data_IF_943562415157
#
_entry.id   IF_943562415157
#
_cell.length_a   1.000
_cell.length_b   1.000
_cell.length_c   1.000
_cell.angle_alpha   90.00
_cell.angle_beta   90.00
_cell.angle_gamma   90.00
#
_symmetry.space_group_name_H-M   'P 1'
#
loop_
_entity.id
_entity.type
_entity.pdbx_description
1 polymer ?
#
# COMPACT_ATOMS: atom_id res chain seq x y z
N UNK A 1 -39.29 -29.68 -39.07
CA UNK A 1 -37.74 -30.19 -39.13
C UNK A 1 -37.41 -29.70 -37.87
N UNK A 2 -37.06 -30.68 -37.27
CA UNK A 2 -36.02 -32.02 -36.86
C UNK A 2 -34.84 -31.06 -37.11
N UNK A 3 -33.10 -31.16 -35.72
CA UNK A 3 -33.39 -32.15 -35.12
C UNK A 3 -31.66 -31.69 -34.59
N UNK A 4 -31.46 -31.86 -32.64
CA UNK A 4 -30.06 -32.43 -32.36
C UNK A 4 -29.37 -31.71 -32.52
N UNK A 5 -28.93 -31.05 -31.48
CA UNK A 5 -27.64 -31.92 -30.34
C UNK A 5 -26.13 -31.73 -31.26
N UNK A 6 -24.98 -31.50 -30.30
CA UNK A 6 -24.24 -32.13 -28.89
C UNK A 6 -22.85 -31.33 -29.11
N UNK A 7 -22.21 -31.36 -28.05
CA UNK A 7 -20.67 -31.33 -27.73
C UNK A 7 -20.16 -30.12 -28.37
N UNK A 8 -19.23 -30.10 -27.46
CA UNK A 8 -18.09 -30.29 -26.87
C UNK A 8 -17.29 -28.95 -26.10
N UNK A 9 -16.68 -29.52 -24.64
CA UNK A 9 -15.98 -28.68 -23.80
C UNK A 9 -14.81 -28.81 -23.95
N UNK A 10 -13.67 -27.77 -23.44
CA UNK A 10 -12.31 -28.12 -22.43
C UNK A 10 -12.39 -26.51 -21.93
N UNK A 11 -12.58 -26.92 -20.58
CA UNK A 11 -10.94 -27.07 -19.84
C UNK A 11 -10.11 -26.24 -19.45
N UNK A 12 -10.00 -25.66 -18.40
CA UNK A 12 -8.90 -25.35 -17.04
C UNK A 12 -9.18 -24.59 -15.87
N UNK A 13 -9.05 -25.54 -14.74
CA UNK A 13 -8.40 -24.91 -13.72
C UNK A 13 -8.59 -23.90 -12.48
N UNK A 14 -9.73 -24.39 -11.47
CA UNK A 14 -9.56 -23.63 -10.07
C UNK A 14 -9.43 -25.23 -8.90
N UNK A 15 -8.08 -25.09 -8.29
CA UNK A 15 -7.66 -25.40 -7.55
C UNK A 15 -8.33 -25.43 -6.06
N UNK A 16 -9.58 -25.80 -5.83
CA UNK A 16 -9.64 -25.82 -3.63
C UNK A 16 -9.06 -26.68 -3.58
N UNK A 17 -8.49 -26.83 -2.52
CA UNK A 17 -8.24 -27.78 -1.52
C UNK A 17 -9.12 -28.10 -0.47
N UNK A 18 -9.87 -29.09 -0.70
CA UNK A 18 -10.82 -29.47 0.53
C UNK A 18 -10.16 -30.29 1.56
N UNK A 19 -9.88 -29.65 3.29
CA UNK A 19 -9.40 -30.73 3.68
C UNK A 19 -10.22 -31.73 3.71
N UNK A 20 -9.67 -32.90 4.10
CA UNK A 20 -10.84 -33.91 4.55
C UNK A 20 -11.68 -34.13 5.89
N UNK A 21 -12.70 -34.47 5.69
CA UNK A 21 -13.17 -34.76 7.50
C UNK A 21 -13.34 -36.30 7.56
N UNK A 22 -12.89 -36.62 8.28
CA UNK A 22 -13.02 -38.07 8.55
C UNK A 22 -14.44 -38.76 8.94
N UNK A 23 -14.83 -39.54 7.89
CA UNK A 23 -16.17 -39.82 8.10
C UNK A 23 -15.91 -41.29 9.23
N UNK A 24 -16.42 -41.20 10.24
CA UNK A 24 -16.56 -42.19 11.46
C UNK A 24 -17.35 -43.73 10.54
N UNK A 25 -16.88 -44.80 10.70
CA UNK A 25 -17.24 -45.97 10.28
C UNK A 25 -18.02 -46.57 11.36
N UNK A 26 -19.48 -46.50 11.71
CA UNK A 26 -20.02 -47.10 12.18
C UNK A 26 -20.61 -48.92 11.77
N UNK A 27 -19.48 -49.45 12.09
CA UNK A 27 -20.43 -51.28 11.77
C UNK A 27 -21.13 -51.76 12.67
N UNK A 28 -22.11 -52.35 12.65
CA UNK A 28 -23.30 -53.01 13.43
C UNK A 28 -22.94 -54.48 14.39
N UNK A 29 -22.85 -53.88 15.48
CA UNK A 29 -22.97 -55.14 16.18
C UNK A 29 -24.13 -55.52 17.17
N UNK A 30 -24.85 -56.24 16.72
CA UNK A 30 -25.75 -57.09 16.91
C UNK A 30 -25.29 -58.06 17.93
N UNK A 31 -26.23 -58.53 18.69
CA UNK A 31 -26.32 -60.15 19.03
C UNK A 31 -25.10 -60.57 19.66
N UNK A 32 -24.95 -60.66 20.98
CA UNK A 32 -24.54 -61.46 21.76
C UNK A 32 -25.26 -61.04 23.35
N UNK A 33 -26.47 -61.51 23.99
CA UNK A 33 -26.91 -61.13 25.11
C UNK A 33 -26.14 -62.39 25.94
N UNK A 34 -25.33 -62.42 27.75
CA UNK A 34 -26.11 -62.95 28.49
C UNK A 34 -25.25 -63.10 29.84
N UNK A 35 -25.90 -62.26 30.72
CA UNK A 35 -25.30 -62.62 32.13
C UNK A 35 -24.11 -62.62 32.21
N UNK A 36 -22.75 -61.81 32.67
CA UNK A 36 -21.79 -61.58 33.84
C UNK A 36 -21.83 -60.11 34.28
N UNK A 37 -22.49 -60.24 35.42
CA UNK A 37 -20.99 -59.10 36.51
C UNK A 37 -21.81 -57.99 36.04
N UNK A 38 -22.65 -56.97 36.97
CA UNK A 38 -23.35 -56.05 37.38
C UNK A 38 -22.31 -55.49 38.35
N UNK A 39 -20.45 -55.73 38.67
CA UNK A 39 -20.20 -55.11 38.88
C UNK A 39 -19.00 -54.54 38.50
N UNK A 40 -18.26 -54.68 37.04
CA UNK A 40 -17.43 -53.81 36.66
C UNK A 40 -17.45 -52.63 36.05
N UNK A 41 -19.15 -52.25 36.10
CA UNK A 41 -19.07 -50.72 35.52
C UNK A 41 -18.70 -49.60 36.88
N UNK A 42 -18.75 -49.52 37.78
CA UNK A 42 -18.43 -48.55 38.71
C UNK A 42 -16.79 -48.48 38.59
N UNK A 43 -16.15 -50.27 38.52
CA UNK A 43 -14.19 -49.87 38.29
C UNK A 43 -14.34 -49.40 36.85
N UNK A 44 -14.81 -49.54 35.67
CA UNK A 44 -14.44 -48.42 34.61
C UNK A 44 -14.69 -46.72 35.08
N UNK A 45 -15.42 -46.56 35.45
CA UNK A 45 -15.80 -45.41 35.57
C UNK A 45 -14.61 -44.81 36.58
N UNK A 46 -14.43 -45.12 37.82
CA UNK A 46 -13.21 -44.96 38.66
C UNK A 46 -11.70 -45.02 37.58
N UNK A 47 -11.68 -45.69 36.83
CA UNK A 47 -10.31 -45.72 35.76
C UNK A 47 -10.23 -44.72 34.99
N UNK A 48 -11.63 -43.82 34.61
CA UNK A 48 -11.61 -42.71 33.78
C UNK A 48 -11.67 -41.61 34.76
N UNK A 49 -11.96 -41.65 35.96
CA UNK A 49 -11.96 -40.52 36.96
C UNK A 49 -10.46 -39.88 37.38
N UNK A 50 -9.57 -41.01 37.19
CA UNK A 50 -8.11 -41.00 37.97
C UNK A 50 -7.51 -40.78 37.37
N UNK A 51 -7.67 -39.90 36.13
CA UNK A 51 -6.79 -38.79 34.83
C UNK A 51 -7.37 -37.83 34.08
N UNK A 52 -7.56 -37.31 34.85
CA UNK A 52 -7.68 -35.68 34.72
C UNK A 52 -6.83 -35.02 35.19
N UNK A 53 -5.65 -35.06 34.78
CA UNK A 53 -4.70 -33.65 35.60
C UNK A 53 -5.19 -32.34 34.31
N UNK A 54 -5.71 -31.36 35.52
CA UNK A 54 -5.97 -30.46 34.60
C UNK A 54 -4.54 -29.68 34.28
N UNK A 55 -4.25 -29.38 33.23
CA UNK A 55 -3.28 -28.56 32.19
C UNK A 55 -3.76 -27.44 33.02
N UNK A 56 -3.13 -27.12 33.66
CA UNK A 56 -2.98 -25.46 34.46
C UNK A 56 -2.28 -24.60 33.48
N UNK A 57 -3.43 -24.04 32.85
CA UNK A 57 -3.32 -22.76 31.71
C UNK A 57 -2.86 -21.93 32.66
N UNK A 58 -1.23 -21.42 32.11
CA UNK A 58 -0.78 -20.34 32.82
C UNK A 58 -1.57 -18.98 32.07
N UNK A 59 -2.33 -18.42 32.32
CA UNK A 59 -2.61 -16.88 31.58
C UNK A 59 -1.39 -16.04 31.57
N UNK A 60 -2.00 -15.23 30.40
CA UNK A 60 -1.17 -14.40 29.80
C UNK A 60 -1.24 -13.42 30.23
N UNK A 61 0.01 -12.51 30.76
CA UNK A 61 -0.36 -10.75 30.90
C UNK A 61 0.29 -10.17 29.97
N UNK A 62 -0.72 -9.18 29.43
CA UNK A 62 -0.13 -8.01 28.55
C UNK A 62 0.38 -7.40 29.15
N UNK A 63 1.30 -6.89 28.21
CA UNK A 63 1.97 -5.60 28.58
C UNK A 63 2.76 -4.44 27.65
N UNK A 64 2.22 -3.43 27.21
CA UNK A 64 2.55 -2.19 26.36
C UNK A 64 3.41 -1.36 26.80
N UNK A 65 4.76 -1.07 25.89
CA UNK A 65 5.59 -0.30 26.10
C UNK A 65 6.09 0.42 24.91
N UNK A 66 6.03 1.82 24.76
CA UNK A 66 6.41 2.81 23.65
C UNK A 66 8.13 2.28 23.32
N UNK A 67 8.52 2.19 21.91
CA UNK A 67 9.86 2.53 21.56
C UNK A 67 10.65 3.29 22.56
N UNK A 68 11.84 2.96 22.52
CA UNK A 68 12.70 3.78 23.23
C UNK A 68 12.98 3.98 24.75
N UNK A 69 11.41 3.14 24.98
CA UNK A 69 11.68 3.43 26.63
C UNK A 69 12.41 1.67 27.17
N UNK A 70 12.27 1.89 28.63
CA UNK A 70 12.97 0.46 29.41
C UNK A 70 11.76 0.14 29.66
N UNK A 71 11.63 -1.26 29.61
CA UNK A 71 10.66 -2.49 30.10
C UNK A 71 11.33 -2.96 30.87
N UNK A 72 10.21 -3.34 32.06
CA UNK A 72 10.72 -3.97 32.87
C UNK A 72 9.57 -5.30 33.31
N UNK A 73 10.24 -6.59 33.59
CA UNK A 73 9.29 -7.73 33.44
C UNK A 73 9.61 -8.64 35.07
N UNK A 74 7.84 -8.63 35.67
CA UNK A 74 8.58 -9.35 36.80
C UNK A 74 8.11 -10.57 36.60
N UNK A 75 8.30 -12.05 36.86
CA UNK A 75 8.18 -13.22 36.73
C UNK A 75 7.34 -13.81 37.76
N UNK A 76 7.25 -13.38 38.83
CA UNK A 76 5.65 -13.74 39.76
C UNK A 76 5.31 -11.80 39.60
N UNK A 77 3.52 -12.03 40.39
CA UNK A 77 3.42 -10.94 41.13
C UNK A 77 4.04 -10.62 42.40
N UNK A 78 4.02 -9.36 43.09
CA UNK A 78 4.57 -9.16 44.35
C UNK A 78 4.35 -9.94 45.49
N UNK A 79 3.55 -10.30 45.50
CA UNK A 79 2.98 -11.53 46.58
C UNK A 79 3.00 -12.90 46.52
N UNK A 80 3.56 -13.08 45.22
CA UNK A 80 4.36 -14.73 45.49
C UNK A 80 6.10 -15.02 45.60
N UNK A 81 6.33 -14.10 45.56
CA UNK A 81 8.04 -13.91 46.26
C UNK A 81 8.18 -13.63 47.27
N UNK A 82 7.02 -13.59 48.38
CA UNK A 82 7.80 -13.98 49.84
C UNK A 82 7.83 -15.33 50.57
N UNK A 83 7.89 -16.43 49.27
CA UNK A 83 7.98 -17.61 49.74
C UNK A 83 9.81 -18.41 49.76
N UNK A 84 10.41 -17.73 49.21
CA UNK A 84 11.70 -17.95 49.17
C UNK A 84 12.38 -17.02 49.47
N UNK A 85 12.68 -16.34 50.65
CA UNK A 85 13.70 -14.56 51.35
C UNK A 85 15.15 -15.54 51.08
N UNK A 86 15.57 -16.55 50.79
CA UNK A 86 16.96 -17.13 51.31
C UNK A 86 18.20 -17.31 50.43
N UNK A 87 17.92 -17.75 49.08
CA UNK A 87 18.14 -18.24 47.99
C UNK A 87 18.45 -17.51 46.87
N UNK A 88 19.46 -17.49 46.21
CA UNK A 88 19.30 -17.12 44.37
C UNK A 88 18.59 -17.62 43.49
N UNK A 89 17.07 -18.17 43.50
CA UNK A 89 16.32 -18.19 42.58
C UNK A 89 16.48 -18.57 41.52
N UNK A 90 17.50 -19.22 40.53
CA UNK A 90 17.83 -18.75 38.72
C UNK A 90 16.79 -18.70 38.06
N UNK A 91 16.46 -17.17 38.00
CA UNK A 91 14.70 -17.42 37.45
C UNK A 91 15.61 -17.28 35.85
N UNK A 92 14.87 -18.05 35.27
CA UNK A 92 15.55 -17.83 33.44
C UNK A 92 14.31 -17.79 32.70
N UNK A 93 14.53 -16.15 32.23
CA UNK A 93 13.57 -15.95 31.11
C UNK A 93 14.19 -16.37 29.42
N UNK A 94 12.74 -16.35 28.29
CA UNK A 94 12.95 -17.53 27.22
C UNK A 94 11.98 -16.46 26.60
N UNK A 95 12.41 -16.15 25.50
CA UNK A 95 11.25 -15.13 24.60
C UNK A 95 10.93 -16.45 23.62
N UNK A 96 9.90 -16.79 23.25
CA UNK A 96 9.25 -17.58 22.32
C UNK A 96 9.62 -16.40 20.98
N UNK A 97 10.03 -17.90 19.99
CA UNK A 97 10.38 -17.22 18.29
C UNK A 97 12.09 -16.80 18.38
N UNK A 98 12.63 -16.80 19.20
CA UNK A 98 14.35 -17.10 19.08
C UNK A 98 14.98 -17.60 19.25
N UNK A 99 16.22 -18.49 18.65
CA UNK A 99 16.74 -19.61 18.58
C UNK A 99 18.28 -18.57 18.79
N UNK A 100 18.53 -17.84 18.69
CA UNK A 100 19.69 -16.93 18.55
C UNK A 100 20.20 -16.05 19.60
N UNK A 101 20.25 -16.85 20.95
CA UNK A 101 21.44 -16.27 22.15
C UNK A 101 20.24 -15.21 22.63
N UNK A 102 20.36 -15.07 23.93
CA UNK A 102 20.08 -13.78 24.70
C UNK A 102 20.26 -12.82 24.15
N UNK A 103 19.48 -11.81 23.84
CA UNK A 103 19.52 -10.47 22.88
C UNK A 103 20.88 -9.49 24.28
N UNK A 104 21.71 -9.13 23.93
CA UNK A 104 22.80 -8.64 24.45
C UNK A 104 22.78 -6.98 25.68
N UNK A 105 21.49 -6.70 25.03
CA UNK A 105 20.93 -5.53 25.83
C UNK A 105 19.67 -5.88 26.96
N UNK A 106 19.31 -7.48 27.02
CA UNK A 106 18.36 -7.95 27.37
C UNK A 106 19.31 -8.43 29.42
N UNK A 107 19.09 -7.80 30.22
CA UNK A 107 19.54 -8.12 31.79
C UNK A 107 18.33 -8.59 32.46
N UNK A 108 19.43 -9.85 32.93
CA UNK A 108 18.25 -10.47 34.43
C UNK A 108 18.66 -9.82 35.86
N UNK A 109 18.15 -9.39 36.36
CA UNK A 109 18.40 -8.72 37.72
C UNK A 109 18.38 -9.24 38.71
N UNK A 110 19.51 -9.56 40.20
CA UNK A 110 18.90 -10.68 40.95
C UNK A 110 17.73 -10.92 41.57
N UNK A 111 16.56 -10.49 41.40
CA UNK A 111 15.84 -10.55 41.87
C UNK A 111 14.77 -11.26 41.16
N UNK A 112 15.35 -11.91 39.49
CA UNK A 112 14.63 -12.13 38.79
C UNK A 112 13.91 -11.14 37.88
N UNK A 113 14.00 -10.11 37.72
CA UNK A 113 13.17 -9.03 36.79
C UNK A 113 14.14 -9.20 35.67
N UNK A 114 13.21 -9.33 34.58
CA UNK A 114 13.82 -8.70 33.49
C UNK A 114 13.49 -7.24 33.01
N UNK A 115 15.05 -6.94 32.91
CA UNK A 115 14.99 -5.33 32.24
C UNK A 115 15.69 -5.26 30.92
N UNK A 116 14.82 -4.35 30.27
CA UNK A 116 15.71 -4.15 28.60
C UNK A 116 15.20 -2.50 28.49
N UNK A 117 16.73 -2.16 28.03
CA UNK A 117 16.77 -0.35 27.63
C UNK A 117 16.49 -0.56 26.45
N UNK A 118 15.72 0.60 25.88
CA UNK A 118 15.58 1.25 24.61
C UNK A 118 15.02 0.04 23.86
N UNK A 119 13.65 -0.26 23.64
CA UNK A 119 12.96 -1.29 23.51
C UNK A 119 12.76 -0.85 21.87
N UNK A 120 13.32 -2.02 21.49
CA UNK A 120 12.51 -1.72 19.40
C UNK A 120 11.11 -2.58 19.01
N UNK A 121 11.30 -2.21 17.76
CA UNK A 121 9.64 -2.96 17.75
C UNK A 121 9.90 -4.65 17.18
N UNK A 122 10.82 -4.60 17.31
CA UNK A 122 11.58 -6.57 17.13
C UNK A 122 11.74 -7.38 18.52
N UNK A 123 11.32 -6.36 19.20
CA UNK A 123 11.19 -6.59 21.16
C UNK A 123 9.94 -7.04 21.13
N UNK A 124 8.99 -6.92 20.65
CA UNK A 124 7.80 -7.65 21.07
C UNK A 124 7.99 -8.99 20.73
N UNK A 125 6.79 -9.64 21.10
CA UNK A 125 6.56 -10.92 21.35
C UNK A 125 6.13 -11.78 22.73
N UNK A 126 5.96 -12.82 22.57
CA UNK A 126 5.50 -13.52 24.07
C UNK A 126 7.20 -14.10 24.46
N UNK A 127 6.78 -13.48 26.54
CA UNK A 127 8.27 -13.80 27.10
C UNK A 127 6.99 -14.71 28.35
N UNK A 128 8.54 -15.92 28.49
CA UNK A 128 7.83 -16.49 29.95
C UNK A 128 9.33 -17.04 30.30
N UNK A 129 9.13 -16.87 32.00
CA UNK A 129 9.70 -17.13 32.93
C UNK A 129 9.85 -18.53 33.46
N UNK A 130 10.88 -19.18 33.88
CA UNK A 130 10.73 -20.83 34.37
C UNK A 130 11.90 -20.46 36.08
N UNK A 131 11.64 -21.45 37.00
CA UNK A 131 12.49 -21.18 38.15
C UNK A 131 13.41 -22.14 38.08
N UNK A 132 14.97 -22.89 38.69
CA UNK A 132 15.70 -23.15 38.30
C UNK A 132 15.14 -25.01 38.89
N UNK A 133 14.25 -24.55 39.96
CA UNK A 133 13.69 -26.07 40.58
C UNK A 133 12.58 -26.80 39.79
N UNK A 134 12.06 -26.28 38.43
CA UNK A 134 11.37 -27.19 37.50
C UNK A 134 11.38 -26.54 36.67
N UNK A 135 12.32 -26.82 35.56
CA UNK A 135 12.55 -26.24 34.03
C UNK A 135 11.62 -26.73 33.19
N UNK A 136 10.55 -27.63 33.84
CA UNK A 136 9.48 -27.82 32.50
C UNK A 136 8.10 -26.96 33.03
N UNK A 137 8.22 -26.00 34.49
CA UNK A 137 7.55 -25.46 34.59
C UNK A 137 7.44 -23.72 34.39
N UNK A 138 6.56 -23.65 33.38
CA UNK A 138 6.64 -21.82 32.66
C UNK A 138 5.58 -21.49 34.01
N UNK A 139 6.26 -20.69 35.07
CA UNK A 139 5.69 -19.92 36.15
C UNK A 139 4.53 -18.99 35.33
N UNK A 140 4.90 -17.68 34.29
CA UNK A 140 4.03 -16.57 33.71
C UNK A 140 4.49 -16.42 32.05
N UNK A 141 3.35 -16.40 31.59
CA UNK A 141 3.60 -15.92 30.14
C UNK A 141 3.24 -14.51 29.88
N UNK A 142 4.00 -13.62 29.44
CA UNK A 142 4.12 -12.32 29.00
C UNK A 142 4.07 -12.16 27.60
N UNK A 143 2.63 -11.31 27.22
CA UNK A 143 2.97 -10.77 25.79
C UNK A 143 3.25 -9.16 25.96
N UNK A 144 4.22 -9.01 25.41
CA UNK A 144 4.66 -7.35 25.23
C UNK A 144 4.42 -7.31 23.78
N UNK A 145 3.93 -5.84 24.04
CA UNK A 145 3.15 -5.20 22.79
C UNK A 145 4.43 -3.72 22.96
N UNK A 146 4.74 -3.82 21.35
CA UNK A 146 5.29 -2.23 21.60
C UNK A 146 4.89 -1.60 20.78
N UNK A 147 4.52 -0.09 21.19
CA UNK A 147 3.65 0.71 20.29
C UNK A 147 4.84 1.58 19.69
N UNK A 148 5.03 2.04 18.36
CA UNK A 148 5.53 2.53 17.50
C UNK A 148 4.96 3.26 16.80
N UNK A 149 5.55 4.66 16.27
CA UNK A 149 4.98 5.66 15.23
C UNK A 149 4.25 5.05 14.31
N UNK A 150 3.84 5.58 13.63
CA UNK A 150 2.59 4.28 12.36
C UNK A 150 3.95 3.80 11.39
N UNK A 151 3.66 2.84 10.88
CA UNK A 151 4.49 2.30 9.93
C UNK A 151 4.15 3.06 8.40
N UNK A 152 5.07 2.64 7.46
CA UNK A 152 4.59 3.15 6.18
C UNK A 152 3.01 2.60 5.64
N UNK A 153 2.62 3.75 5.38
CA UNK A 153 1.70 3.43 4.08
C UNK A 153 1.93 2.90 2.84
N UNK A 154 0.40 1.94 2.83
CA UNK A 154 0.98 0.74 1.76
C UNK A 154 -0.02 1.59 0.19
N UNK A 155 0.28 0.78 -0.63
CA UNK A 155 -0.24 1.11 -2.06
C UNK A 155 -0.28 3.00 -2.02
N UNK A 156 0.67 3.48 -2.05
CA UNK A 156 0.77 4.96 -2.13
C UNK A 156 0.77 5.16 -3.81
N UNK A 157 -0.21 5.81 -4.44
CA UNK A 157 0.10 6.00 -5.89
C UNK A 157 -0.21 7.39 -6.37
N UNK A 158 -0.30 7.63 -7.20
CA UNK A 158 -0.35 9.27 -7.80
C UNK A 158 -1.39 9.11 -8.89
N UNK A 159 -2.54 10.14 -9.12
CA UNK A 159 -3.19 10.50 -10.09
C UNK A 159 -3.03 11.19 -10.67
N UNK A 160 -2.19 11.90 -11.48
CA UNK A 160 -1.67 13.55 -12.28
C UNK A 160 -3.03 13.71 -13.49
N UNK A 161 -2.98 14.67 -12.99
CA UNK A 161 -3.69 15.39 -14.70
C UNK A 161 -2.88 16.80 -14.95
N UNK A 162 -3.39 17.58 -15.76
CA UNK A 162 -2.83 18.90 -16.09
C UNK A 162 -1.67 20.11 -15.29
N UNK A 163 -2.75 20.52 -14.26
CA UNK A 163 -2.54 21.25 -13.08
C UNK A 163 -2.72 20.51 -11.85
N UNK A 164 -3.15 19.23 -10.95
CA UNK A 164 -3.43 18.82 -10.17
C UNK A 164 -2.72 17.56 -10.38
N UNK A 165 -2.76 17.06 -9.26
CA UNK A 165 -2.56 15.95 -9.14
C UNK A 165 -3.28 14.96 -7.93
N UNK A 166 -3.83 14.15 -7.31
CA UNK A 166 -4.56 13.34 -6.86
C UNK A 166 -3.46 12.06 -6.28
N UNK A 167 -2.96 12.03 -5.07
CA UNK A 167 -2.16 11.36 -4.10
C UNK A 167 -3.43 10.59 -3.51
N UNK A 168 -3.18 8.78 -3.45
CA UNK A 168 -4.04 8.06 -2.83
C UNK A 168 -2.78 6.93 -1.85
N UNK A 169 -3.55 6.56 -0.80
CA UNK A 169 -3.20 5.87 0.22
C UNK A 169 -3.99 4.66 0.85
N UNK A 170 -3.39 3.51 1.43
CA UNK A 170 -4.08 3.03 2.36
C UNK A 170 -3.04 2.72 3.60
N UNK A 171 -3.84 2.47 4.83
CA UNK A 171 -3.04 2.58 5.77
C UNK A 171 -2.65 0.91 6.21
N UNK A 172 -1.50 0.34 6.38
CA UNK A 172 -1.14 -0.41 7.13
C UNK A 172 -1.41 -1.01 8.74
N UNK A 173 -1.58 -0.02 9.04
CA UNK A 173 -1.34 0.30 11.08
C UNK A 173 -1.36 1.14 11.34
N UNK A 174 -1.06 1.30 12.77
CA UNK A 174 -1.33 2.32 13.44
C UNK A 174 -0.25 2.46 14.26
N UNK A 175 0.40 1.55 14.47
CA UNK A 175 1.89 1.24 15.81
C UNK A 175 1.50 1.20 16.99
N UNK A 176 0.03 1.20 17.08
CA UNK A 176 -0.68 0.95 18.37
C UNK A 176 -1.38 2.14 18.95
N UNK A 177 -1.28 3.04 18.44
CA UNK A 177 -1.95 4.44 18.95
C UNK A 177 -2.85 5.09 17.69
N UNK A 178 -3.70 5.65 17.83
CA UNK A 178 -4.52 6.21 16.32
C UNK A 178 -3.89 7.30 15.77
N UNK A 179 -4.04 7.54 14.60
CA UNK A 179 -3.30 7.97 14.03
C UNK A 179 -4.36 9.37 14.10
N UNK A 180 -3.08 10.42 14.50
CA UNK A 180 -4.04 12.14 14.38
C UNK A 180 -4.29 12.56 13.18
N UNK A 181 -3.40 12.52 12.14
CA UNK A 181 -3.02 13.32 10.98
C UNK A 181 -2.16 12.30 9.96
N UNK A 182 -2.47 12.90 8.57
CA UNK A 182 -1.65 12.82 7.98
C UNK A 182 -1.09 13.83 7.30
N UNK A 183 0.15 14.30 6.59
CA UNK A 183 1.29 15.05 5.95
C UNK A 183 1.57 14.73 4.66
N UNK A 184 1.36 15.42 3.72
CA UNK A 184 1.97 15.16 2.49
C UNK A 184 2.62 16.18 2.05
N UNK A 185 4.00 16.16 0.99
CA UNK A 185 4.61 17.50 0.47
C UNK A 185 4.77 17.03 -1.03
N UNK A 186 5.27 18.03 -1.48
CA UNK A 186 5.90 17.65 -2.92
C UNK A 186 6.74 19.08 -3.30
N UNK A 187 7.93 18.29 -4.24
CA UNK A 187 8.80 19.02 -4.90
C UNK A 187 9.10 19.05 -6.26
N UNK A 188 9.60 19.17 -7.29
CA UNK A 188 10.26 19.30 -8.16
C UNK A 188 11.32 18.08 -8.26
N UNK A 189 10.60 16.98 -9.07
CA UNK A 189 11.96 16.03 -9.20
C UNK A 189 13.05 16.26 -9.44
N UNK A 190 14.20 16.32 -8.95
CA UNK A 190 15.70 16.49 -9.37
C UNK A 190 15.89 15.88 -10.71
N UNK A 191 16.81 16.69 -11.25
CA UNK A 191 17.54 16.27 -12.65
C UNK A 191 18.84 15.78 -12.27
N UNK A 192 18.75 14.59 -12.65
CA UNK A 192 20.64 14.40 -13.08
C UNK A 192 21.16 15.30 -12.48
N UNK A 193 22.40 15.49 -11.67
CA UNK A 193 23.09 16.53 -11.47
C UNK A 193 23.00 17.61 -10.35
N UNK A 194 21.01 18.21 -10.85
CA UNK A 194 20.76 19.21 -10.01
C UNK A 194 20.57 18.68 -8.12
N UNK A 195 20.97 19.88 -7.63
CA UNK A 195 20.25 19.70 -6.25
C UNK A 195 18.80 19.66 -6.08
N UNK A 196 18.30 19.30 -5.62
CA UNK A 196 16.92 18.70 -4.93
C UNK A 196 16.15 20.00 -4.37
N UNK A 197 14.99 20.53 -5.29
CA UNK A 197 14.56 21.72 -4.18
C UNK A 197 14.21 21.41 -2.44
N UNK A 198 14.02 22.09 -2.13
CA UNK A 198 13.28 22.20 -0.44
C UNK A 198 11.85 21.47 -0.68
N UNK A 199 11.42 20.87 -0.09
CA UNK A 199 9.46 20.22 0.08
C UNK A 199 8.80 21.21 0.48
N UNK A 200 7.43 21.25 -0.24
CA UNK A 200 6.63 22.47 -0.07
C UNK A 200 5.47 21.59 0.34
N UNK A 201 4.86 21.93 1.48
CA UNK A 201 3.75 21.32 2.21
C UNK A 201 2.41 21.66 0.88
N UNK A 202 1.71 20.24 1.00
CA UNK A 202 0.34 20.46 0.55
C UNK A 202 -0.42 20.57 1.38
N UNK A 203 -1.18 21.68 0.78
CA UNK A 203 -2.54 22.46 1.65
C UNK A 203 -3.81 21.26 1.53
N UNK A 204 -4.52 21.20 2.84
CA UNK A 204 -4.10 21.36 4.16
C UNK A 204 -2.77 20.58 4.93
N UNK A 205 -2.10 21.08 5.83
CA UNK A 205 -0.79 20.71 6.43
C UNK A 205 -0.92 19.20 6.96
N UNK A 206 -2.50 19.46 8.13
CA UNK A 206 -3.09 18.65 8.39
C UNK A 206 -4.06 17.87 8.04
N UNK A 207 -3.65 16.29 7.43
CA UNK A 207 -5.34 16.14 6.76
C UNK A 207 -5.85 15.04 7.80
N UNK A 208 -7.15 15.11 7.81
CA UNK A 208 -7.44 14.10 8.51
C UNK A 208 -7.66 12.37 8.50
N UNK A 209 -7.80 12.08 9.47
CA UNK A 209 -6.85 10.98 9.88
C UNK A 209 -7.89 9.83 9.07
N UNK A 210 -9.44 10.34 8.92
CA UNK A 210 -9.80 9.35 8.03
C UNK A 210 -10.16 9.30 6.30
N UNK A 211 -9.03 10.38 5.89
CA UNK A 211 -8.48 11.19 4.56
C UNK A 211 -7.83 9.48 3.96
N UNK A 212 -7.93 9.17 3.05
CA UNK A 212 -6.83 8.41 1.91
C UNK A 212 -6.47 8.96 0.93
N UNK A 213 -6.70 9.80 0.31
CA UNK A 213 -6.52 10.57 -0.74
C UNK A 213 -6.21 12.32 -0.10
N UNK A 214 -5.57 13.21 -1.00
CA UNK A 214 -5.38 14.46 -1.27
C UNK A 214 -4.98 14.91 -2.56
N UNK A 215 -5.97 16.21 -2.72
CA UNK A 215 -5.37 16.85 -4.07
C UNK A 215 -4.75 17.97 -4.14
N UNK A 216 -3.39 17.83 -5.17
CA UNK A 216 -2.67 18.88 -4.89
C UNK A 216 -2.71 19.69 -6.18
N UNK A 217 -2.89 20.72 -5.79
CA UNK A 217 -3.06 22.34 -7.04
C UNK A 217 -2.03 22.87 -7.38
N UNK A 218 -2.33 23.52 -8.34
CA UNK A 218 -1.03 24.81 -9.10
C UNK A 218 0.22 23.93 -9.33
N UNK A 219 -0.33 22.58 -10.22
CA UNK A 219 0.94 22.16 -10.55
C UNK A 219 1.05 22.86 -12.02
N UNK A 220 2.77 22.24 -12.30
CA UNK A 220 2.96 22.87 -14.02
C UNK A 220 2.75 21.86 -14.70
N UNK A 221 2.13 22.17 -15.84
CA UNK A 221 1.94 21.52 -17.02
C UNK A 221 3.63 20.34 -17.41
N UNK A 222 3.13 19.44 -17.95
CA UNK A 222 4.28 18.43 -18.46
C UNK A 222 5.28 18.62 -17.35
N UNK A 223 5.26 18.40 -16.07
CA UNK A 223 6.28 18.48 -15.36
C UNK A 223 6.73 17.45 -14.11
N UNK A 224 7.55 16.64 -14.18
CA UNK A 224 7.64 15.45 -12.91
C UNK A 224 7.70 16.12 -11.63
N UNK A 225 6.88 15.96 -11.05
CA UNK A 225 6.93 15.83 -9.23
C UNK A 225 7.67 14.62 -8.43
N UNK A 226 8.30 14.85 -7.33
CA UNK A 226 8.29 13.98 -6.46
C UNK A 226 7.41 14.39 -5.11
N UNK A 227 6.75 13.25 -4.47
CA UNK A 227 5.41 13.64 -3.38
C UNK A 227 5.73 12.99 -2.31
N UNK A 228 5.78 13.01 -0.99
CA UNK A 228 5.93 12.15 -0.52
C UNK A 228 4.51 12.18 0.80
N UNK A 229 4.52 11.20 1.25
CA UNK A 229 3.11 11.29 2.61
C UNK A 229 3.88 10.35 3.68
N UNK A 230 3.37 10.61 4.99
CA UNK A 230 3.33 9.88 5.73
C UNK A 230 2.41 9.94 6.37
N UNK A 231 2.10 9.10 8.05
CA UNK A 231 0.93 9.05 8.96
C UNK A 231 1.83 10.06 10.47
N UNK A 232 0.48 10.15 11.36
CA UNK A 232 1.53 10.89 12.42
C UNK A 232 0.98 10.33 14.04
N UNK A 233 0.67 9.47 14.96
CA UNK A 233 0.42 9.62 15.93
C UNK A 233 1.04 9.98 17.27
N UNK A 234 0.92 9.77 18.56
CA UNK A 234 1.12 10.43 19.82
C UNK A 234 2.57 10.30 20.09
N UNK A 235 3.43 9.06 18.92
CA UNK A 235 5.02 9.20 19.54
C UNK A 235 5.83 9.61 18.17
N UNK A 236 4.56 10.06 17.41
CA UNK A 236 5.39 11.45 16.35
C UNK A 236 4.79 10.91 14.95
N UNK A 237 6.00 10.85 14.17
CA UNK A 237 6.34 10.83 12.83
C UNK A 237 6.40 9.92 12.35
N UNK A 238 5.62 8.95 11.75
CA UNK A 238 5.52 7.58 10.91
C UNK A 238 7.09 7.61 9.58
N UNK A 239 6.61 6.55 8.68
CA UNK A 239 8.22 6.22 7.95
C UNK A 239 7.03 6.72 6.49
N UNK A 240 8.24 7.62 6.15
CA UNK A 240 7.71 8.47 4.66
C UNK A 240 7.37 7.44 3.32
N UNK A 241 6.46 7.39 3.43
CA UNK A 241 6.07 7.05 1.39
C UNK A 241 6.80 8.16 0.33
N UNK A 242 7.74 7.83 -0.58
CA UNK A 242 7.62 8.80 -1.65
C UNK A 242 7.53 8.15 -2.91
N UNK A 243 6.52 9.03 -3.53
CA UNK A 243 6.26 8.37 -4.97
C UNK A 243 6.62 9.69 -5.95
N UNK A 244 6.21 9.32 -7.40
CA UNK A 244 6.44 10.24 -8.44
C UNK A 244 5.43 10.42 -9.16
N UNK A 245 5.19 11.55 -9.89
CA UNK A 245 3.81 11.74 -10.68
C UNK A 245 4.64 13.23 -11.99
N UNK A 246 4.34 12.14 -13.41
CA UNK A 246 4.26 13.47 -14.40
C UNK A 246 2.74 13.88 -14.78
N UNK A 247 3.13 15.35 -14.48
CA UNK A 247 1.15 15.97 -14.84
C UNK A 247 1.46 15.68 -16.63
N UNK A 248 0.15 15.51 -17.19
CA UNK A 248 -0.30 16.16 -18.41
C UNK A 248 0.17 17.46 -19.17
N UNK A 249 -0.03 17.29 -20.56
CA UNK A 249 0.30 18.17 -21.02
C UNK A 249 -0.55 19.17 -21.39
N UNK A 250 -0.81 20.71 -21.13
CA UNK A 250 -1.55 21.72 -21.43
C UNK A 250 -2.86 21.51 -22.41
N UNK A 251 -3.81 21.45 -21.84
CA UNK A 251 -5.23 21.38 -23.40
C UNK A 251 -5.30 22.47 -23.90
N UNK A 252 -4.57 23.21 -23.97
CA UNK A 252 -4.83 25.10 -24.46
C UNK A 252 -3.76 24.44 -25.89
N UNK A 253 -2.56 23.93 -25.62
CA UNK A 253 -2.07 23.53 -26.95
C UNK A 253 -2.31 22.66 -28.36
N UNK A 254 -2.79 21.31 -27.60
CA UNK A 254 -3.63 20.47 -27.63
C UNK A 254 -5.40 20.96 -28.75
N UNK A 255 -5.99 21.60 -28.05
CA UNK A 255 -7.32 22.81 -28.62
C UNK A 255 -6.37 23.92 -29.84
N UNK A 256 -5.94 24.51 -29.52
CA UNK A 256 -5.23 25.33 -30.60
C UNK A 256 -5.00 24.85 -31.64
N UNK A 257 -4.09 23.24 -31.53
CA UNK A 257 -4.02 23.12 -32.77
C UNK A 257 -5.24 22.02 -33.30
N UNK A 258 -6.47 21.58 -32.60
CA UNK A 258 -7.40 21.46 -33.27
C UNK A 258 -8.18 22.74 -34.01
N UNK A 259 -8.19 23.34 -33.34
CA UNK A 259 -8.91 24.97 -33.80
C UNK A 259 -8.09 25.40 -35.24
N UNK A 260 -6.41 25.27 -34.95
CA UNK A 260 -5.83 25.52 -36.30
C UNK A 260 -6.03 24.56 -37.46
N UNK A 261 -6.19 23.49 -37.14
CA UNK A 261 -6.25 22.01 -38.22
C UNK A 261 -7.92 22.06 -38.78
N UNK A 262 -9.02 22.77 -37.89
CA UNK A 262 -10.20 22.31 -38.39
C UNK A 262 -10.58 23.16 -39.22
N UNK A 263 -9.92 23.87 -40.32
CA UNK A 263 -10.19 24.38 -41.41
C UNK A 263 -9.67 23.80 -42.29
N UNK A 264 -8.29 22.75 -42.19
CA UNK A 264 -7.90 21.97 -43.03
C UNK A 264 -8.71 21.07 -43.78
N UNK A 265 -9.32 20.21 -42.97
CA UNK A 265 -10.15 19.30 -43.43
C UNK A 265 -11.14 19.36 -44.19
N UNK A 266 -11.95 21.03 -43.96
CA UNK A 266 -12.75 21.59 -45.40
C UNK A 266 -12.41 22.11 -46.32
N UNK A 267 -10.80 21.78 -46.68
CA UNK A 267 -9.94 23.23 -47.82
C UNK A 267 -10.21 22.13 -48.99
N UNK A 268 -10.68 22.05 -49.81
CA UNK A 268 -10.77 21.38 -50.90
C UNK A 268 -9.65 22.14 -51.81
N UNK A 269 -9.04 21.33 -52.02
CA UNK A 269 -7.34 21.76 -52.90
C UNK A 269 -8.01 22.09 -54.27
N UNK A 270 -8.99 21.22 -54.56
CA UNK A 270 -9.58 21.15 -56.07
C UNK A 270 -9.62 22.55 -56.54
N UNK A 271 -10.85 23.09 -55.58
CA UNK A 271 -11.71 24.37 -55.64
C UNK A 271 -10.55 25.10 -55.44
N UNK A 272 -9.32 24.99 -54.87
CA UNK A 272 -8.32 26.28 -54.28
C UNK A 272 -7.46 26.24 -55.51
N UNK A 273 -7.40 25.17 -56.31
CA UNK A 273 -6.32 25.10 -57.46
C UNK A 273 -7.01 25.73 -58.67
N UNK A 274 -7.94 25.48 -58.66
CA UNK A 274 -8.94 25.75 -59.70
C UNK A 274 -9.00 27.49 -59.73
N UNK A 275 -9.44 27.79 -58.52
CA UNK A 275 -9.51 29.57 -58.41
C UNK A 275 -8.43 30.29 -58.71
N UNK A 276 -7.09 29.55 -58.06
CA UNK A 276 -6.23 30.29 -58.42
C UNK A 276 -6.04 29.94 -60.00
N UNK A 277 -5.94 29.00 -60.60
CA UNK A 277 -6.00 29.04 -62.20
C UNK A 277 -6.66 29.90 -62.56
N UNK A 278 -7.62 30.07 -62.54
CA UNK A 278 -8.69 31.19 -63.05
C UNK A 278 -8.34 32.66 -62.94
N UNK A 279 -7.23 32.82 -61.63
CA UNK A 279 -7.21 34.46 -61.38
C UNK A 279 -5.67 34.60 -62.00
N UNK A 280 -4.70 33.77 -62.13
CA UNK A 280 -3.51 33.65 -63.12
C UNK A 280 -4.08 33.83 -64.40
N UNK A 281 -4.68 32.93 -65.27
CA UNK A 281 -4.88 32.95 -66.48
C UNK A 281 -5.75 34.01 -66.91
N UNK A 282 -6.92 34.86 -66.49
CA UNK A 282 -7.25 36.26 -66.30
C UNK A 282 -6.25 36.89 -66.61
N UNK A 283 -5.07 37.32 -65.49
CA UNK A 283 -3.98 37.97 -65.46
C UNK A 283 -3.30 37.36 -66.56
N UNK A 284 -3.18 37.02 -66.90
CA UNK A 284 -2.10 36.47 -68.27
C UNK A 284 -2.71 36.70 -69.48
N UNK A 285 -3.95 36.47 -69.55
CA UNK A 285 -4.58 37.25 -70.95
C UNK A 285 -5.21 38.36 -71.01
N UNK A 286 -5.18 39.50 -69.88
CA UNK A 286 -4.98 41.08 -69.70
C UNK A 286 -3.38 41.14 -69.94
N UNK A 287 -2.43 40.71 -69.22
CA UNK A 287 -1.67 41.03 -69.62
C UNK A 287 -0.74 40.83 -70.98
N UNK A 288 -1.47 40.03 -71.88
CA UNK A 288 -1.13 39.77 -73.52
C UNK A 288 -2.50 40.61 -73.82
N UNK A 289 -3.36 40.86 -73.37
CA UNK A 289 -4.04 41.60 -74.52
C UNK A 289 -3.49 43.24 -74.36
N UNK A 290 -2.94 43.60 -73.06
CA UNK A 290 -2.74 45.01 -73.29
C UNK A 290 -1.36 45.37 -73.37
N UNK A 291 -0.47 44.04 -73.97
CA UNK A 291 0.55 43.88 -74.75
C UNK A 291 0.39 44.36 -76.14
N UNK A 292 -0.60 43.42 -76.85
CA UNK A 292 -1.02 43.50 -77.93
C UNK A 292 -1.59 44.94 -78.38
N UNK A 293 -2.46 45.39 -77.39
CA UNK A 293 -2.95 46.69 -77.96
C UNK A 293 -1.52 47.90 -78.03
N UNK A 294 -1.06 47.86 -76.92
CA UNK A 294 0.21 48.91 -77.02
C UNK A 294 0.85 48.44 -78.27
N UNK A 295 1.43 46.96 -78.79
CA UNK A 295 1.76 46.73 -79.88
C UNK A 295 0.98 47.34 -80.93
N UNK A 296 -0.31 47.36 -81.41
CA UNK A 296 -1.29 48.38 -82.05
C UNK A 296 -1.20 49.40 -82.21
N UNK A 297 -1.01 50.00 -80.94
CA UNK A 297 -1.04 51.78 -80.91
C UNK A 297 0.66 52.02 -81.64
N UNK A 298 1.53 51.19 -81.30
CA UNK A 298 2.82 51.56 -81.73
C UNK A 298 3.20 52.17 -83.09
N UNK A 299 2.24 50.82 -84.11
CA UNK A 299 2.16 49.69 -84.98
C UNK A 299 1.48 50.93 -86.16
N UNK A 300 0.83 51.72 -85.45
CA UNK A 300 -0.25 52.84 -86.72
C UNK A 300 0.85 53.69 -86.97
N UNK A 301 1.64 54.25 -88.08
CA UNK A 301 1.99 55.32 -88.55
C UNK A 301 1.35 56.86 -88.57
N UNK A 302 1.73 57.47 -87.85
CA UNK A 302 1.59 58.96 -87.65
C UNK A 302 1.02 59.45 -89.29
N UNK A 303 0.00 60.25 -89.41
CA UNK A 303 -0.54 60.12 -90.49
C UNK A 303 -0.85 62.06 -90.04
N UNK A 304 0.38 62.47 -89.84
CA UNK A 304 0.11 64.20 -89.62
C UNK A 304 -0.92 64.76 -90.16
N UNK A 305 -2.02 65.69 -90.07
CA UNK A 305 -2.25 66.49 -90.75
C UNK A 305 -1.78 67.88 -90.36
N UNK A 306 -1.34 68.41 -92.09
CA UNK A 306 -0.83 69.92 -92.09
C UNK A 306 -2.01 70.99 -92.10
N UNK A 307 -2.09 71.59 -91.26
CA UNK A 307 -2.13 72.85 -92.00
C UNK A 307 -1.56 73.91 -90.54
#
# INVERSE_FOLDING_TARGET
>A
MTNSGALCGAESSSRRSAVPIVKSVAGPLEKYGRMVGRKLLPLLILFLAGWQEAVAVVPVRYVAVDVGKGLKLACAEESALLVHSDESVGVMWIREGRFDGQIERLKVEPNGMLELLNVSADDAGNYSCTLDDDHDAVKTRINVEVRTPPPALHNVWVKPSTILANILWEVAGTGGYPIIDFTAEYRLKPTAGEEPEEWKPIVPTHIPPNSRQIDVYHLVPNTTYSFRVWATNQLGRGEIVEVDGHTHHSVEELELARHLLAGVENFDTRVWVAAVGIVMGTLMILGLGTCYLLYREWKIPCKHPLW
#
